data_IF_073347425280
#
_entry.id   IF_073347425280
#
_cell.length_a   1.000
_cell.length_b   1.000
_cell.length_c   1.000
_cell.angle_alpha   90.00
_cell.angle_beta   90.00
_cell.angle_gamma   90.00
#
_symmetry.space_group_name_H-M   'P 1'
#
loop_
_entity.id
_entity.type
_entity.pdbx_description
1 polymer ?
#
# COMPACT_ATOMS: atom_id res chain seq x y z
N UNK A 1 19.20 -7.84 11.26
CA UNK A 1 19.08 -6.69 12.56
C UNK A 1 17.40 -6.33 12.73
N UNK A 2 16.82 -6.27 13.65
CA UNK A 2 15.30 -6.50 14.05
C UNK A 2 14.84 -4.74 13.81
N UNK A 3 14.35 -4.92 12.41
CA UNK A 3 13.41 -3.40 12.64
C UNK A 3 12.08 -4.19 13.26
N UNK A 4 12.21 -3.43 14.76
CA UNK A 4 10.92 -3.51 15.91
C UNK A 4 9.44 -3.14 14.91
N UNK A 5 8.46 -3.82 14.71
CA UNK A 5 7.79 -3.35 14.44
C UNK A 5 6.65 -2.49 15.56
N UNK A 6 6.23 -1.32 15.71
CA UNK A 6 5.52 -0.70 16.37
C UNK A 6 4.27 0.14 16.08
N UNK A 7 3.72 0.69 17.03
CA UNK A 7 2.57 1.40 16.62
C UNK A 7 2.63 2.54 15.74
N UNK A 8 2.24 2.51 14.98
CA UNK A 8 2.58 3.69 14.25
C UNK A 8 3.36 3.13 12.41
N UNK A 9 3.88 1.61 13.04
CA UNK A 9 4.43 1.32 12.14
C UNK A 9 3.77 0.97 10.42
N UNK A 10 4.39 1.65 9.85
CA UNK A 10 3.36 1.11 7.73
C UNK A 10 4.36 -0.55 7.90
N UNK A 11 3.20 -1.64 7.48
CA UNK A 11 3.79 -2.46 7.45
C UNK A 11 2.69 -2.86 6.56
N UNK A 12 3.09 -3.98 5.40
CA UNK A 12 2.11 -5.22 4.33
C UNK A 12 1.45 -5.85 4.86
N UNK A 13 0.11 -6.34 4.72
CA UNK A 13 -0.38 -7.75 5.86
C UNK A 13 -0.41 -8.33 4.69
N UNK A 14 0.10 -9.91 5.13
CA UNK A 14 -0.09 -11.06 4.46
C UNK A 14 -1.08 -11.95 4.84
N UNK A 15 -1.56 -12.67 4.25
CA UNK A 15 -2.88 -13.57 4.85
C UNK A 15 -2.06 -14.90 5.34
N UNK A 16 -0.96 -15.52 5.12
CA UNK A 16 0.13 -16.79 5.32
C UNK A 16 1.25 -16.57 5.97
N UNK A 17 1.65 -17.32 7.22
CA UNK A 17 3.07 -17.03 7.61
C UNK A 17 3.77 -17.14 6.41
N UNK A 18 5.13 -16.13 7.31
CA UNK A 18 6.41 -15.72 6.77
C UNK A 18 6.15 -14.94 5.15
N UNK A 19 4.87 -14.06 5.40
CA UNK A 19 4.50 -12.97 4.14
C UNK A 19 4.99 -13.80 2.67
N UNK A 20 4.12 -15.21 2.96
CA UNK A 20 4.08 -15.52 1.13
C UNK A 20 2.36 -15.29 0.84
N UNK A 21 2.45 -15.63 -0.36
CA UNK A 21 1.01 -15.74 -1.00
C UNK A 21 0.53 -13.69 -1.13
N UNK A 22 -0.58 -13.98 -1.10
CA UNK A 22 -1.24 -12.35 -1.66
C UNK A 22 -0.97 -11.81 -0.20
N UNK A 23 -0.88 -10.24 -0.31
CA UNK A 23 -0.66 -8.85 0.07
C UNK A 23 -1.84 -8.59 0.41
N UNK A 24 -2.61 -8.13 1.69
CA UNK A 24 -3.46 -7.91 1.49
C UNK A 24 -3.90 -6.26 1.85
N UNK A 25 -2.43 -5.47 1.48
CA UNK A 25 -2.02 -3.98 1.33
C UNK A 25 -1.29 -3.88 2.90
N UNK A 26 -0.67 -2.50 2.25
CA UNK A 26 -0.21 -1.73 3.22
C UNK A 26 -1.18 -1.60 4.07
N UNK A 27 -1.01 -1.09 6.02
CA UNK A 27 -1.67 -0.13 7.11
C UNK A 27 -0.48 -0.18 8.08
N UNK A 28 -1.22 0.95 8.80
CA UNK A 28 -0.83 1.19 9.74
C UNK A 28 -0.70 0.35 11.22
N UNK A 29 0.12 0.12 11.72
CA UNK A 29 0.02 -0.57 12.96
C UNK A 29 -0.64 0.21 13.81
N UNK A 30 -1.93 -0.14 14.86
CA UNK A 30 -2.65 0.73 15.62
C UNK A 30 -2.20 -0.11 17.04
N UNK A 31 -2.53 -0.92 17.55
CA UNK A 31 -2.21 -1.65 19.12
C UNK A 31 -1.31 -2.86 19.03
N UNK A 32 -1.12 -3.25 19.81
CA UNK A 32 0.03 -4.17 20.06
C UNK A 32 -0.76 -4.89 21.17
N UNK A 33 -0.69 -6.54 21.39
CA UNK A 33 -1.38 -7.19 22.64
C UNK A 33 0.03 -8.72 22.37
N UNK A 34 -0.13 -8.85 24.09
CA UNK A 34 0.87 -9.96 24.00
C UNK A 34 -0.33 -11.16 24.80
N UNK A 35 -0.41 -11.95 23.75
CA UNK A 35 -1.08 -13.50 23.95
C UNK A 35 -0.72 -14.52 24.04
N UNK A 36 -0.20 -15.31 25.27
CA UNK A 36 0.62 -16.71 25.85
C UNK A 36 2.33 -16.57 25.13
N UNK A 37 2.23 -15.52 24.83
CA UNK A 37 3.95 -15.11 25.44
C UNK A 37 3.92 -14.06 23.40
N UNK A 38 2.88 -14.65 22.46
CA UNK A 38 3.61 -14.13 21.57
C UNK A 38 2.89 -12.39 21.24
N UNK A 39 3.24 -11.77 20.51
CA UNK A 39 3.05 -10.49 20.16
C UNK A 39 2.11 -10.35 18.93
N UNK A 40 0.80 -9.77 18.88
CA UNK A 40 -0.42 -9.82 17.99
C UNK A 40 -0.37 -7.81 17.41
N UNK A 41 -0.44 -7.73 16.57
CA UNK A 41 -0.56 -6.44 15.87
C UNK A 41 -1.79 -6.01 15.32
N UNK A 42 -2.52 -5.41 16.10
CA UNK A 42 -3.58 -4.22 15.19
C UNK A 42 -3.07 -3.83 13.80
N UNK A 43 -3.99 -3.54 12.72
CA UNK A 43 -3.83 -2.78 11.94
C UNK A 43 -4.80 -1.96 11.43
N UNK A 44 -4.85 -1.28 10.30
CA UNK A 44 -5.82 -0.20 10.55
C UNK A 44 -7.09 -0.65 9.73
N UNK A 45 -8.28 -0.43 9.59
CA UNK A 45 -9.23 -1.41 9.10
C UNK A 45 -9.29 -1.43 7.54
N UNK A 46 -9.62 -2.76 6.58
CA UNK A 46 -9.55 -2.66 5.29
C UNK A 46 -11.09 -1.97 5.17
N UNK A 47 -11.07 -0.87 3.69
CA UNK A 47 -12.24 0.02 3.48
C UNK A 47 -13.23 -1.55 2.77
N UNK A 48 -12.36 -2.54 2.39
CA UNK A 48 -12.71 -3.54 1.11
C UNK A 48 -13.90 -4.21 2.63
N UNK A 49 -15.20 -4.15 2.33
CA UNK A 49 -16.71 -4.86 3.15
C UNK A 49 -16.38 -5.96 2.75
N UNK A 50 -15.46 -6.88 2.43
CA UNK A 50 -15.78 -8.00 2.34
C UNK A 50 -14.09 -8.75 3.10
N UNK A 51 -13.36 -7.86 3.83
CA UNK A 51 -12.71 -7.74 4.62
C UNK A 51 -13.26 -7.48 6.18
N UNK A 52 -13.68 -8.11 6.73
CA UNK A 52 -14.84 -7.77 8.07
C UNK A 52 -14.02 -8.89 9.36
N UNK A 53 -12.67 -9.35 9.04
CA UNK A 53 -12.01 -10.53 9.93
C UNK A 53 -11.07 -9.15 11.26
N UNK A 54 -10.96 -10.33 12.09
CA UNK A 54 -10.23 -9.36 13.64
C UNK A 54 -8.40 -9.28 12.50
N UNK A 55 -8.49 -7.86 12.61
CA UNK A 55 -7.07 -7.37 12.43
C UNK A 55 -5.59 -7.67 12.68
N UNK A 56 -5.82 -9.05 13.87
CA UNK A 56 -5.06 -8.95 14.49
C UNK A 56 -3.81 -9.93 13.54
N UNK A 57 -2.77 -9.44 13.67
CA UNK A 57 -1.52 -10.34 12.67
C UNK A 57 0.02 -10.83 13.78
N UNK A 58 0.40 -11.73 13.28
CA UNK A 58 1.59 -12.00 13.85
C UNK A 58 2.51 -11.66 13.51
N UNK A 59 3.76 -11.51 14.21
CA UNK A 59 5.20 -10.73 12.80
C UNK A 59 5.33 -11.16 11.87
N UNK A 60 5.23 -13.13 11.59
CA UNK A 60 5.59 -13.10 10.50
C UNK A 60 4.59 -13.16 9.16
N UNK A 61 3.32 -12.49 9.68
CA UNK A 61 2.42 -12.37 8.39
C UNK A 61 2.80 -10.66 8.46
N UNK A 62 3.96 -10.23 8.85
CA UNK A 62 3.77 -8.48 8.34
C UNK A 62 5.23 -8.47 8.29
N UNK A 63 5.54 -7.37 7.00
CA UNK A 63 6.27 -7.12 6.24
C UNK A 63 6.81 -5.49 6.56
N UNK A 64 7.66 -4.86 7.16
CA UNK A 64 8.06 -3.34 6.94
C UNK A 64 7.81 -2.78 6.30
N UNK A 65 7.11 -2.03 5.84
CA UNK A 65 7.25 -1.08 4.72
C UNK A 65 8.47 -0.25 4.79
N UNK A 66 9.59 -0.59 3.44
CA UNK A 66 10.58 0.12 3.30
C UNK A 66 10.33 1.75 2.52
N UNK A 67 10.62 2.33 2.87
CA UNK A 67 11.00 3.77 2.44
C UNK A 67 12.31 3.41 1.04
N UNK A 68 12.11 4.48 0.29
CA UNK A 68 12.72 4.33 -1.27
C UNK A 68 14.54 4.37 -0.71
N UNK A 69 15.45 3.30 -1.26
CA UNK A 69 16.72 3.94 -1.08
C UNK A 69 17.22 5.62 -0.94
N UNK A 70 17.89 5.74 0.02
CA UNK A 70 18.57 6.70 -0.18
C UNK A 70 19.04 6.89 -1.49
N UNK A 71 18.80 8.57 -2.13
CA UNK A 71 19.67 8.82 -3.63
C UNK A 71 18.61 8.82 -4.64
N UNK A 72 17.58 7.51 -4.12
CA UNK A 72 16.54 6.81 -5.19
C UNK A 72 15.62 8.18 -5.60
N UNK A 73 15.77 8.67 -6.85
CA UNK A 73 14.99 9.52 -7.86
C UNK A 73 13.49 8.67 -8.25
N UNK A 74 12.12 8.89 -7.64
CA UNK A 74 10.91 7.90 -7.77
C UNK A 74 10.41 9.24 -8.85
N UNK A 75 9.69 8.76 -9.97
CA UNK A 75 8.89 9.13 -10.77
C UNK A 75 7.84 10.69 -10.09
N UNK A 76 6.96 10.22 -9.34
CA UNK A 76 6.15 11.27 -8.68
C UNK A 76 6.81 11.21 -6.83
N UNK A 77 6.85 12.45 -6.48
CA UNK A 77 6.51 12.77 -4.93
C UNK A 77 5.41 12.50 -4.24
N UNK A 78 5.92 12.61 -2.69
CA UNK A 78 4.66 12.99 -1.34
C UNK A 78 4.25 14.28 -1.97
N UNK A 79 3.13 14.25 -1.29
CA UNK A 79 2.10 15.02 -1.71
C UNK A 79 1.67 15.16 -3.75
N UNK A 80 2.29 15.11 -4.32
CA UNK A 80 1.89 14.82 -5.98
C UNK A 80 0.40 14.29 -6.12
N UNK A 81 -0.79 15.12 -6.76
CA UNK A 81 -1.73 14.96 -7.28
C UNK A 81 -1.68 14.58 -8.41
N UNK A 82 -2.25 13.33 -8.69
CA UNK A 82 -2.20 12.00 -9.53
C UNK A 82 -3.38 11.82 -9.79
N UNK A 83 -4.07 11.54 -11.46
CA UNK A 83 -4.70 10.11 -12.04
C UNK A 83 -4.25 8.96 -11.46
N UNK A 84 -5.21 8.18 -11.09
CA UNK A 84 -4.89 6.73 -11.24
C UNK A 84 -5.91 6.00 -11.68
N UNK A 85 -5.35 5.02 -12.38
CA UNK A 85 -6.14 4.26 -13.30
C UNK A 85 -5.73 2.64 -13.29
N UNK A 86 -7.58 2.36 -12.39
CA UNK A 86 -7.87 1.49 -11.77
C UNK A 86 -8.04 -0.05 -12.57
N UNK A 87 -8.71 -0.98 -11.82
CA UNK A 87 -8.56 -2.34 -12.23
C UNK A 87 -9.94 -3.13 -12.70
N UNK A 88 -11.11 -2.56 -11.95
CA UNK A 88 -12.45 -3.49 -12.36
C UNK A 88 -13.12 -2.42 -12.75
N UNK A 89 -13.17 -1.06 -12.53
CA UNK A 89 -13.59 0.21 -12.86
C UNK A 89 -13.18 0.90 -14.10
N UNK A 90 -13.25 1.16 -14.84
CA UNK A 90 -12.68 2.32 -15.69
C UNK A 90 -12.87 3.41 -15.17
N UNK A 91 -12.79 3.51 -14.29
CA UNK A 91 -13.02 4.96 -13.35
C UNK A 91 -11.32 5.17 -13.14
N UNK A 92 -11.13 7.12 -13.56
CA UNK A 92 -9.89 7.72 -13.28
C UNK A 92 -10.05 8.43 -12.19
N UNK A 93 -9.35 8.18 -11.35
CA UNK A 93 -9.80 8.81 -9.94
C UNK A 93 -9.01 9.49 -9.38
N UNK A 94 -9.01 11.09 -8.80
CA UNK A 94 -7.85 11.83 -8.06
C UNK A 94 -7.46 11.70 -7.43
N UNK A 95 -6.43 11.33 -6.72
CA UNK A 95 -5.60 11.65 -5.43
C UNK A 95 -4.47 12.54 -4.99
N UNK A 96 -4.02 12.00 -4.49
CA UNK A 96 -2.48 12.90 -4.01
C UNK A 96 -1.85 11.58 -2.83
N UNK A 97 -0.73 11.48 -3.30
CA UNK A 97 0.59 10.51 -3.22
C UNK A 97 0.57 10.83 -1.62
N UNK A 98 0.51 9.64 -0.58
CA UNK A 98 0.84 10.31 0.69
C UNK A 98 2.16 9.11 1.13
N UNK A 99 2.19 7.86 0.38
CA UNK A 99 2.91 7.24 0.64
C UNK A 99 4.04 6.92 -0.58
N UNK A 100 5.42 6.66 -0.59
CA UNK A 100 6.00 6.18 -1.29
C UNK A 100 7.05 4.59 -0.66
N UNK A 101 6.47 3.32 -1.24
CA UNK A 101 7.02 1.98 -0.25
C UNK A 101 8.37 1.22 -1.40
N UNK A 102 8.77 0.96 -1.28
CA UNK A 102 10.16 0.40 -2.33
C UNK A 102 9.64 -1.65 -1.83
N UNK A 103 9.13 -1.88 -3.34
CA UNK A 103 8.73 -3.25 -2.93
C UNK A 103 9.59 -3.85 -4.17
N UNK A 104 9.81 -5.01 -3.97
CA UNK A 104 10.82 -5.93 -5.53
C UNK A 104 11.91 -5.07 -6.01
N UNK A 105 12.59 -3.84 -6.13
CA UNK A 105 13.75 -3.14 -6.70
C UNK A 105 12.54 -2.16 -7.26
N UNK A 106 11.13 -1.99 -6.90
CA UNK A 106 10.95 -0.95 -7.78
C UNK A 106 9.76 -0.18 -6.92
N UNK A 107 9.55 1.48 -6.56
CA UNK A 107 8.62 2.34 -6.02
C UNK A 107 6.86 1.73 -6.35
N UNK A 108 6.25 1.67 -5.35
CA UNK A 108 4.89 1.76 -4.93
C UNK A 108 4.26 2.57 -4.56
N UNK A 109 3.44 3.12 -4.68
CA UNK A 109 2.58 4.19 -4.52
C UNK A 109 1.15 4.26 -4.11
N UNK A 110 1.11 5.23 -2.96
CA UNK A 110 0.10 4.91 -2.01
C UNK A 110 -0.38 6.12 -2.12
N UNK A 111 -1.73 5.81 -2.49
CA UNK A 111 -3.00 7.01 -3.15
C UNK A 111 -3.86 7.72 -2.31
N UNK A 112 -4.35 8.80 -1.85
CA UNK A 112 -5.47 8.93 -1.14
C UNK A 112 -6.06 10.54 -2.22
N UNK A 113 -7.66 10.31 -1.72
CA UNK A 113 -8.71 9.13 -1.56
C UNK A 113 -8.60 8.74 -2.22
N UNK A 114 -8.66 7.25 -2.75
CA UNK A 114 -8.24 6.01 -3.91
C UNK A 114 -9.51 5.55 -3.02
N UNK A 115 -10.19 4.86 -3.72
CA UNK A 115 -11.61 3.42 -3.06
C UNK A 115 -10.36 2.48 -2.87
N UNK A 116 -9.12 2.16 -2.91
CA UNK A 116 -8.31 1.40 -2.40
C UNK A 116 -7.08 1.70 -1.87
N UNK A 117 -6.95 2.63 -1.15
CA UNK A 117 -5.29 2.99 -0.85
C UNK A 117 -4.72 2.20 -0.09
N UNK A 118 -4.69 1.09 -0.34
CA UNK A 118 -4.20 -0.19 0.37
C UNK A 118 -3.23 -1.01 -0.61
N UNK A 119 -3.64 -0.43 -1.99
CA UNK A 119 -2.88 -1.47 -3.17
C UNK A 119 -1.89 -0.24 -3.65
N UNK A 120 -0.54 -1.08 -3.88
CA UNK A 120 0.25 0.10 -4.60
C UNK A 120 0.26 0.43 -6.21
N UNK A 121 -0.13 1.51 -6.31
CA UNK A 121 0.07 1.93 -7.43
C UNK A 121 1.65 1.57 -8.26
N UNK A 122 1.70 1.23 -9.19
CA UNK A 122 3.42 1.46 -10.14
C UNK A 122 3.20 3.06 -10.94
N UNK A 123 4.28 3.17 -11.56
CA UNK A 123 4.36 4.25 -12.21
C UNK A 123 3.86 4.57 -13.50
N UNK A 124 3.16 3.15 -14.30
CA UNK A 124 2.19 3.04 -15.27
C UNK A 124 1.02 3.80 -15.18
N UNK A 125 0.52 2.89 -13.70
CA UNK A 125 -0.39 3.28 -13.53
C UNK A 125 -1.22 4.70 -12.76
N UNK A 126 -0.16 5.87 -12.72
CA UNK A 126 -0.51 7.34 -12.32
C UNK A 126 0.48 7.88 -13.57
N UNK A 127 -1.08 9.39 -13.19
CA UNK A 127 -0.55 10.28 -14.34
C UNK A 127 -0.51 11.66 -13.51
N UNK A 128 0.45 12.28 -13.74
CA UNK A 128 0.18 13.55 -12.89
C UNK A 128 -1.05 14.44 -13.22
N UNK A 129 -1.76 14.90 -12.39
CA UNK A 129 -3.27 15.89 -12.50
C UNK A 129 -3.32 16.77 -13.48
N UNK A 130 -1.94 17.61 -13.72
CA UNK A 130 -1.89 18.50 -14.41
C UNK A 130 -1.50 18.10 -15.47
N UNK A 131 -1.55 17.19 -16.06
CA UNK A 131 -1.35 16.73 -17.48
C UNK A 131 -2.81 16.24 -18.05
N UNK A 132 -2.96 16.32 -19.69
CA UNK A 132 -4.08 16.18 -20.21
C UNK A 132 -4.53 14.41 -19.98
N UNK A 133 -5.85 14.06 -19.83
CA UNK A 133 -6.17 12.74 -18.96
C UNK A 133 -5.58 12.17 -20.23
N UNK A 134 -5.52 10.86 -20.16
CA UNK A 134 -5.60 9.99 -21.32
C UNK A 134 -6.80 9.61 -21.45
N UNK A 135 -7.24 9.65 -22.79
CA UNK A 135 -8.70 9.40 -22.74
C UNK A 135 -9.05 7.54 -22.70
N UNK A 136 -7.92 6.91 -23.10
CA UNK A 136 -8.05 5.59 -22.87
C UNK A 136 -6.58 4.84 -22.36
N UNK A 137 -6.92 4.65 -20.68
CA UNK A 137 -5.71 4.35 -20.29
C UNK A 137 -5.06 2.81 -21.37
N UNK A 138 -3.89 2.89 -21.43
CA UNK A 138 -3.14 1.63 -22.06
C UNK A 138 -3.52 0.59 -20.83
N UNK A 139 -3.39 -0.70 -21.59
CA UNK A 139 -3.61 -1.64 -20.45
C UNK A 139 -2.74 -2.43 -19.81
N UNK A 140 -1.31 -2.10 -19.42
CA UNK A 140 0.01 -1.64 -18.85
C UNK A 140 -0.30 -0.74 -18.09
N UNK A 141 -1.43 0.45 -18.01
CA UNK A 141 -1.14 1.06 -17.07
C UNK A 141 -2.92 0.78 -15.93
N UNK A 142 -2.89 -0.70 -15.53
CA UNK A 142 -3.97 -1.26 -14.78
C UNK A 142 -3.38 -2.16 -14.03
N UNK A 143 -3.94 -1.49 -12.83
CA UNK A 143 -2.65 -2.40 -11.79
C UNK A 143 -4.22 -3.35 -11.45
N UNK A 144 -3.52 -4.99 -11.76
CA UNK A 144 -4.13 -6.20 -11.88
C UNK A 144 -4.43 -7.05 -10.32
#
# INVERSE_FOLDING_TARGET
>A
MNNQIEVGSLVFCYRTEGCRGRCEGLRAVTELEVRDGTIYYKVTSSDDSMYNGDYWYTADRLQLAQRPPVGTETKFKIGDRVHCFGTYHIYCSTGIIEHIVWFEGKPDYYVTPTATPWYGYNDNSLQLAIEPVRAVPELESLVF
#
